data_IF_935947754548
#
_entry.id   IF_935947754548
#
_cell.length_a   1.000
_cell.length_b   1.000
_cell.length_c   1.000
_cell.angle_alpha   90.00
_cell.angle_beta   90.00
_cell.angle_gamma   90.00
#
_symmetry.space_group_name_H-M   'P 1'
#
loop_
_entity.id
_entity.type
_entity.pdbx_description
1 polymer ?
#
# COMPACT_ATOMS: atom_id res chain seq x y z
N UNK A 1 -16.54 26.32 -14.21
CA UNK A 1 -17.02 25.62 -13.02
C UNK A 1 -16.07 24.01 -13.27
N UNK A 2 -14.74 24.13 -12.90
CA UNK A 2 -13.99 22.53 -12.67
C UNK A 2 -14.68 21.97 -12.06
N UNK A 3 -14.90 20.53 -12.07
CA UNK A 3 -15.78 19.63 -11.54
C UNK A 3 -15.30 19.72 -10.09
N UNK A 4 -15.63 19.27 -9.05
CA UNK A 4 -14.71 19.44 -7.54
C UNK A 4 -13.83 17.71 -7.80
N UNK A 5 -13.25 18.14 -6.88
CA UNK A 5 -11.66 16.74 -7.26
C UNK A 5 -12.32 15.81 -6.01
N UNK A 6 -11.91 15.02 -6.27
CA UNK A 6 -12.39 13.41 -5.24
C UNK A 6 -10.54 13.20 -5.23
N UNK A 7 -10.60 13.03 -3.61
CA UNK A 7 -9.14 12.20 -3.11
C UNK A 7 -8.71 10.62 -3.27
N UNK A 8 -8.20 9.79 -3.71
CA UNK A 8 -7.98 8.64 -3.84
C UNK A 8 -6.43 8.15 -3.02
N UNK A 9 -6.41 7.44 -2.21
CA UNK A 9 -5.06 7.48 -1.40
C UNK A 9 -4.79 5.70 -1.13
N UNK A 10 -3.49 5.12 -1.48
CA UNK A 10 -3.46 3.75 -0.85
C UNK A 10 -2.77 4.08 0.60
N UNK A 11 -3.32 2.96 0.67
CA UNK A 11 -3.84 2.81 2.26
C UNK A 11 -2.09 2.26 2.92
N UNK A 12 -1.07 1.39 2.64
CA UNK A 12 0.65 0.89 3.33
C UNK A 12 1.47 1.74 2.58
N UNK A 13 1.65 2.31 3.41
CA UNK A 13 2.95 3.05 3.23
C UNK A 13 2.26 4.86 3.10
N UNK A 14 1.07 4.80 3.08
CA UNK A 14 0.44 6.32 2.70
C UNK A 14 0.00 6.77 3.45
N UNK A 15 -1.38 6.03 4.60
CA UNK A 15 -2.20 6.17 5.59
C UNK A 15 -1.46 5.93 7.09
N UNK A 16 -0.66 4.65 6.50
CA UNK A 16 0.13 3.75 7.87
C UNK A 16 0.94 2.91 7.39
N UNK A 17 2.48 2.90 8.35
CA UNK A 17 3.53 1.85 8.20
C UNK A 17 2.69 0.56 8.39
N UNK A 18 2.84 -0.42 7.75
CA UNK A 18 2.13 -1.73 8.02
C UNK A 18 3.27 -2.49 7.84
N UNK A 19 4.48 -2.16 7.93
CA UNK A 19 5.58 -2.85 7.89
C UNK A 19 5.75 -4.59 9.04
N UNK A 20 5.40 -4.07 10.08
CA UNK A 20 5.50 -5.11 10.97
C UNK A 20 4.45 -6.01 10.71
N UNK A 21 3.27 -5.65 10.50
CA UNK A 21 2.03 -6.26 10.29
C UNK A 21 2.82 -7.69 9.06
N UNK A 22 3.03 -6.80 8.05
CA UNK A 22 3.88 -7.60 6.74
C UNK A 22 4.90 -8.45 7.35
N UNK A 23 5.68 -8.59 8.04
CA UNK A 23 6.48 -8.98 8.15
C UNK A 23 6.06 -10.40 9.09
N UNK A 24 5.17 -10.28 9.88
CA UNK A 24 4.56 -10.87 10.93
C UNK A 24 3.83 -12.45 10.05
N UNK A 25 2.88 -11.44 8.94
CA UNK A 25 1.88 -12.01 8.02
C UNK A 25 2.94 -12.97 7.42
N UNK A 26 3.93 -12.06 6.97
CA UNK A 26 4.76 -12.83 6.07
C UNK A 26 5.58 -14.55 6.46
N UNK A 27 6.17 -14.47 7.38
CA UNK A 27 7.05 -14.99 8.17
C UNK A 27 5.60 -16.51 8.52
N UNK A 28 4.31 -16.14 8.74
CA UNK A 28 3.39 -16.72 9.22
C UNK A 28 3.10 -17.68 7.76
N UNK A 29 2.72 -17.27 6.63
CA UNK A 29 2.38 -17.74 5.73
C UNK A 29 3.64 -18.17 5.12
N UNK A 30 5.03 -18.03 5.19
CA UNK A 30 5.95 -18.88 4.49
C UNK A 30 5.85 -20.20 5.77
N UNK A 31 5.97 -20.19 6.91
CA UNK A 31 6.03 -21.67 7.68
C UNK A 31 4.88 -21.78 6.87
N UNK A 32 3.50 -21.65 6.89
CA UNK A 32 2.24 -22.11 6.51
C UNK A 32 2.18 -23.10 5.12
N UNK A 33 3.30 -22.75 4.16
CA UNK A 33 3.72 -23.22 3.06
C UNK A 33 4.56 -24.18 3.26
N UNK A 34 5.18 -24.66 4.53
CA UNK A 34 6.13 -25.59 4.50
C UNK A 34 5.47 -26.74 5.50
N UNK A 35 4.24 -26.78 5.77
CA UNK A 35 3.54 -27.29 6.67
C UNK A 35 3.93 -27.67 8.36
N UNK A 36 4.55 -26.25 8.64
CA UNK A 36 5.25 -25.40 9.64
C UNK A 36 4.47 -25.37 10.38
N UNK A 37 3.29 -25.85 11.41
CA UNK A 37 1.91 -25.98 11.96
C UNK A 37 2.11 -24.44 12.82
N UNK A 38 2.90 -23.79 13.13
CA UNK A 38 3.45 -23.12 14.34
C UNK A 38 3.03 -21.16 13.82
N UNK A 39 2.17 -20.90 14.52
CA UNK A 39 1.73 -19.40 14.25
C UNK A 39 2.69 -18.68 15.44
N UNK A 40 3.39 -17.99 15.06
CA UNK A 40 4.74 -17.16 15.50
C UNK A 40 4.61 -15.03 15.28
N UNK A 41 4.47 -14.89 16.13
CA UNK A 41 4.55 -13.25 16.11
C UNK A 41 6.24 -13.11 16.31
N UNK A 42 7.21 -14.04 16.69
CA UNK A 42 8.38 -13.64 16.02
C UNK A 42 8.80 -14.16 14.98
N UNK A 43 9.45 -12.95 14.67
CA UNK A 43 10.83 -13.66 12.97
C UNK A 43 11.73 -13.19 13.21
N UNK A 44 12.46 -14.76 12.95
CA UNK A 44 13.39 -14.89 13.41
C UNK A 44 14.75 -14.20 12.26
N UNK A 45 16.11 -13.86 13.09
CA UNK A 45 16.79 -13.27 12.07
C UNK A 45 17.04 -14.64 11.15
N UNK A 46 17.88 -14.36 9.79
CA UNK A 46 17.92 -13.52 9.40
C UNK A 46 16.37 -12.83 8.19
N UNK A 47 15.60 -13.82 8.76
CA UNK A 47 14.06 -13.48 7.77
C UNK A 47 13.66 -11.56 8.29
N UNK A 48 13.64 -11.35 9.14
CA UNK A 48 13.50 -9.94 10.03
C UNK A 48 14.05 -9.27 9.24
N UNK A 49 14.96 -8.75 9.45
CA UNK A 49 15.87 -7.77 8.49
C UNK A 49 15.65 -8.10 6.98
N UNK A 50 15.83 -9.15 6.33
CA UNK A 50 15.70 -9.37 5.11
C UNK A 50 13.96 -8.60 4.29
N UNK A 51 13.05 -9.02 5.11
CA UNK A 51 11.76 -8.19 4.96
C UNK A 51 11.63 -6.78 4.99
N UNK A 52 12.20 -6.15 6.41
CA UNK A 52 12.71 -5.11 6.47
C UNK A 52 13.27 -4.41 5.71
N UNK A 53 14.64 -4.28 5.31
CA UNK A 53 14.92 -3.71 4.24
C UNK A 53 14.89 -3.68 2.77
N UNK A 54 14.02 -5.10 2.60
CA UNK A 54 13.95 -4.65 0.83
C UNK A 54 12.43 -4.29 0.91
N UNK A 55 10.97 -4.08 1.96
CA UNK A 55 10.36 -3.77 1.57
C UNK A 55 9.87 -2.88 0.76
N UNK A 56 10.61 -2.04 0.37
CA UNK A 56 10.33 -0.87 -1.03
C UNK A 56 10.18 -2.08 -2.29
N UNK A 57 10.72 -3.13 -2.21
CA UNK A 57 10.69 -3.91 -3.84
C UNK A 57 9.44 -4.54 -3.98
N UNK A 58 8.97 -5.09 -2.23
CA UNK A 58 7.59 -5.38 -2.69
C UNK A 58 6.29 -4.82 -3.29
N UNK A 59 6.06 -5.25 -4.17
CA UNK A 59 4.97 -4.63 -4.87
C UNK A 59 3.37 -5.32 -4.36
N UNK A 60 3.41 -6.88 -4.12
CA UNK A 60 1.78 -7.62 -3.77
C UNK A 60 1.99 -8.85 -3.04
N UNK A 61 1.50 -8.74 -2.50
CA UNK A 61 1.53 -9.87 -0.95
C UNK A 61 2.55 -11.30 -1.37
N UNK A 62 2.00 -11.46 -2.73
CA UNK A 62 2.80 -12.54 -3.09
C UNK A 62 4.26 -12.75 -3.14
N UNK A 63 5.21 -11.77 -3.35
CA UNK A 63 6.24 -11.57 -3.45
C UNK A 63 7.00 -11.10 -2.30
N UNK A 64 6.31 -10.98 -0.99
CA UNK A 64 7.36 -11.46 0.10
C UNK A 64 7.97 -13.01 0.13
N UNK A 65 7.49 -14.33 -0.73
CA UNK A 65 8.21 -15.23 -0.59
C UNK A 65 9.47 -15.06 -1.45
N UNK A 66 9.46 -14.33 -2.10
CA UNK A 66 11.08 -13.76 -2.78
C UNK A 66 11.98 -13.53 -2.08
N UNK A 67 11.47 -12.21 -0.79
CA UNK A 67 12.63 -11.91 0.25
C UNK A 67 12.56 -13.09 0.87
N UNK A 68 11.94 -13.87 1.47
CA UNK A 68 12.30 -15.28 2.52
C UNK A 68 12.62 -16.04 2.18
N UNK A 69 12.85 -16.66 0.63
CA UNK A 69 13.44 -17.52 0.03
C UNK A 69 15.23 -17.18 -0.52
N UNK A 70 14.80 -15.52 -0.90
CA UNK A 70 16.48 -15.17 -0.71
C UNK A 70 17.28 -15.10 0.43
N UNK A 71 16.79 -15.04 1.75
CA UNK A 71 16.85 -15.34 3.09
C UNK A 71 17.34 -16.07 3.31
N UNK A 72 16.45 -17.11 2.77
CA UNK A 72 16.82 -18.57 3.64
C UNK A 72 18.24 -18.88 2.72
N UNK A 73 18.43 -18.79 1.69
CA UNK A 73 19.53 -19.04 0.32
C UNK A 73 20.70 -18.29 1.12
N UNK A 74 20.89 -17.32 1.66
CA UNK A 74 21.74 -16.20 1.79
C UNK A 74 22.34 -15.05 1.32
N UNK A 75 20.90 -14.87 -0.14
CA UNK A 75 20.95 -13.99 -1.02
C UNK A 75 20.54 -12.92 -0.96
N UNK A 76 21.74 -11.71 -0.95
CA UNK A 76 21.50 -10.23 -0.64
C UNK A 76 20.83 -9.67 -1.96
N UNK A 77 19.74 -8.46 -1.47
CA UNK A 77 19.19 -7.98 -2.79
C UNK A 77 19.76 -6.39 -2.29
N UNK A 78 20.13 -6.67 -3.26
CA UNK A 78 21.37 -4.97 -3.36
C UNK A 78 20.92 -3.77 -4.63
N UNK A 79 19.86 -3.81 -5.48
CA UNK A 79 19.50 -3.40 -5.82
C UNK A 79 18.27 -3.58 -6.80
N UNK A 80 17.13 -3.17 -7.80
CA UNK A 80 16.42 -3.63 -8.31
C UNK A 80 16.60 -4.34 -9.25
N UNK A 81 17.39 -4.38 -9.73
CA UNK A 81 18.40 -5.95 -11.17
C UNK A 81 18.29 -7.31 -9.81
N UNK A 82 18.92 -6.99 -9.38
CA UNK A 82 18.68 -8.49 -8.33
C UNK A 82 17.75 -8.77 -8.07
N UNK A 83 17.09 -7.64 -7.06
CA UNK A 83 15.31 -8.35 -7.15
C UNK A 83 14.86 -8.55 -8.22
N UNK A 84 14.49 -8.07 -9.25
CA UNK A 84 13.97 -8.73 -10.78
C UNK A 84 14.38 -10.25 -10.88
N UNK A 85 15.83 -10.06 -11.12
CA UNK A 85 16.67 -11.76 -10.96
C UNK A 85 15.73 -13.04 -10.18
N UNK A 86 15.48 -12.25 -9.08
CA UNK A 86 14.79 -13.14 -7.95
C UNK A 86 13.36 -13.11 -8.15
N UNK A 87 12.75 -12.45 -8.29
CA UNK A 87 11.10 -12.42 -9.17
C UNK A 87 10.50 -13.22 -10.01
N UNK A 88 11.90 -13.41 -10.87
CA UNK A 88 11.61 -14.44 -11.94
C UNK A 88 11.91 -15.51 -11.72
N UNK A 89 12.90 -15.97 -11.01
CA UNK A 89 13.26 -17.13 -10.07
C UNK A 89 12.11 -17.74 -9.29
N UNK A 90 11.50 -17.18 -8.62
CA UNK A 90 10.57 -17.82 -7.11
C UNK A 90 8.75 -17.19 -8.37
N UNK A 91 8.43 -16.92 -9.66
CA UNK A 91 7.49 -16.62 -9.69
C UNK A 91 6.62 -17.18 -9.59
N UNK A 92 6.51 -18.46 -10.02
CA UNK A 92 5.61 -19.74 -9.59
C UNK A 92 5.14 -20.02 -8.25
N UNK A 93 5.74 -19.07 -7.54
CA UNK A 93 5.70 -19.37 -6.06
C UNK A 93 4.56 -18.00 -6.04
N UNK A 94 4.61 -16.91 -6.98
CA UNK A 94 4.10 -16.10 -5.83
C UNK A 94 2.57 -15.69 -5.47
N UNK A 95 2.04 -16.34 -6.62
CA UNK A 95 0.24 -16.51 -6.43
C UNK A 95 -0.12 -17.72 -5.04
N UNK A 96 0.26 -18.55 -5.20
CA UNK A 96 0.15 -19.51 -4.26
C UNK A 96 0.14 -18.73 -2.87
N UNK A 97 1.77 -18.23 -2.66
CA UNK A 97 1.84 -17.67 -1.41
C UNK A 97 1.02 -16.55 -1.29
N UNK A 98 0.60 -15.40 -2.05
CA UNK A 98 -0.19 -14.21 -2.08
C UNK A 98 -1.43 -15.29 -1.32
N UNK A 99 -2.07 -16.19 -1.41
CA UNK A 99 -3.27 -16.81 -1.00
C UNK A 99 -2.89 -17.26 0.37
N UNK A 100 -1.82 -17.78 0.80
CA UNK A 100 -1.69 -18.29 1.71
C UNK A 100 -1.19 -16.72 2.67
N UNK A 101 -0.58 -16.15 2.36
CA UNK A 101 -0.79 -14.56 3.04
C UNK A 101 -1.85 -14.04 3.58
N UNK A 102 -2.45 -13.84 2.83
CA UNK A 102 -4.25 -13.45 3.27
C UNK A 102 -5.00 -14.23 3.76
N UNK A 103 -5.01 -15.42 3.89
CA UNK A 103 -5.35 -16.38 4.88
C UNK A 103 -4.46 -16.57 6.14
N UNK A 104 -3.13 -16.02 6.49
CA UNK A 104 -2.56 -15.91 7.23
C UNK A 104 -2.95 -14.60 7.92
N UNK A 105 -3.03 -13.67 7.19
CA UNK A 105 -3.69 -12.44 7.76
C UNK A 105 -4.81 -12.59 8.70
N UNK A 106 -6.14 -13.06 7.78
CA UNK A 106 -6.86 -13.21 8.62
C UNK A 106 -6.93 -13.98 9.38
N UNK A 107 -6.17 -15.08 9.97
CA UNK A 107 -6.05 -15.82 10.77
C UNK A 107 -5.55 -15.02 12.06
N UNK A 108 -4.36 -14.41 11.99
CA UNK A 108 -3.62 -13.27 12.94
C UNK A 108 -4.85 -12.32 13.26
N UNK A 109 -5.54 -12.10 12.94
CA UNK A 109 -6.67 -10.59 12.89
C UNK A 109 -7.59 -11.29 13.57
N UNK A 110 -8.24 -12.70 13.09
CA UNK A 110 -9.24 -13.33 14.07
C UNK A 110 -8.63 -13.71 15.63
N UNK A 111 -7.03 -14.39 15.80
CA UNK A 111 -7.02 -15.03 16.72
C UNK A 111 -6.77 -13.89 17.72
N UNK A 112 -6.40 -12.55 17.73
CA UNK A 112 -6.10 -11.30 18.29
C UNK A 112 -6.05 -10.12 17.53
N UNK A 113 -7.31 -9.35 17.19
CA UNK A 113 -7.64 -8.10 16.41
C UNK A 113 -6.34 -7.13 16.73
N UNK A 114 -6.63 -6.95 18.72
CA UNK A 114 -5.88 -5.91 18.94
C UNK A 114 -4.29 -6.54 19.06
N UNK A 115 -4.15 -7.19 18.89
CA UNK A 115 -2.31 -7.39 18.81
C UNK A 115 -2.44 -7.42 17.61
N UNK A 116 -3.25 -7.57 16.40
CA UNK A 116 -2.91 -7.64 14.66
C UNK A 116 -3.16 -5.87 14.39
N UNK A 117 -4.11 -4.94 15.41
CA UNK A 117 -3.95 -3.58 14.74
C UNK A 117 -2.73 -3.13 15.45
N UNK A 118 -1.98 -3.48 16.36
CA UNK A 118 -1.11 -2.78 17.22
C UNK A 118 0.30 -3.07 16.29
N UNK A 119 0.36 -3.95 15.24
CA UNK A 119 1.26 -4.24 14.34
C UNK A 119 1.69 -2.76 13.19
N UNK A 120 0.42 -2.02 13.48
CA UNK A 120 0.86 -1.06 12.21
C UNK A 120 0.81 0.32 13.32
N UNK A 121 1.77 1.19 12.69
CA UNK A 121 1.56 2.47 12.96
C UNK A 121 1.22 3.81 12.02
N UNK A 122 0.17 4.52 12.69
CA UNK A 122 -0.50 5.39 11.66
C UNK A 122 0.60 6.78 11.67
N UNK A 123 0.94 7.31 10.45
CA UNK A 123 2.04 8.28 10.45
C UNK A 123 1.25 9.68 11.19
N UNK A 124 2.85 10.04 11.49
CA UNK A 124 2.03 11.20 12.71
C UNK A 124 1.12 12.53 11.91
N UNK A 125 0.09 13.16 12.53
CA UNK A 125 -0.69 13.20 11.70
C UNK A 125 -1.85 13.44 11.13
N UNK A 126 -1.51 11.94 10.01
CA UNK A 126 -2.66 11.38 9.40
C UNK A 126 -3.93 11.56 9.63
N UNK A 127 -4.39 11.15 11.06
CA UNK A 127 -5.72 10.69 11.02
C UNK A 127 -6.25 12.49 11.16
N UNK A 128 -5.77 13.26 12.18
CA UNK A 128 -6.42 14.89 11.80
C UNK A 128 -6.14 15.11 10.45
N UNK A 129 -5.11 14.86 9.47
CA UNK A 129 -5.42 15.44 8.20
C UNK A 129 -6.42 14.41 7.47
N UNK A 130 -6.86 13.66 7.42
CA UNK A 130 -7.37 12.51 7.28
C UNK A 130 -9.20 13.10 7.40
N UNK A 131 -9.08 13.84 8.57
CA UNK A 131 -10.60 14.32 9.04
C UNK A 131 -10.59 15.62 8.33
N UNK A 132 -9.70 16.43 8.30
CA UNK A 132 -9.43 17.82 7.64
C UNK A 132 -9.60 17.48 5.91
N UNK A 133 -9.61 16.70 5.54
CA UNK A 133 -9.75 16.38 4.36
C UNK A 133 -11.32 16.03 3.40
N UNK A 134 -11.78 15.11 4.54
CA UNK A 134 -13.03 14.41 4.28
C UNK A 134 -14.17 15.43 4.38
N UNK A 135 -14.02 16.26 4.87
CA UNK A 135 -15.24 17.81 4.73
C UNK A 135 -14.86 18.33 3.41
N UNK A 136 -13.81 18.10 2.74
CA UNK A 136 -13.22 18.93 1.53
C UNK A 136 -13.37 18.08 0.04
N UNK A 137 -13.38 16.35 0.02
CA UNK A 137 -12.73 16.03 -0.95
C UNK A 137 -13.74 14.34 0.02
N UNK A 138 -14.54 14.59 -1.45
CA UNK A 138 -14.54 12.45 -1.62
C UNK A 138 -13.64 11.62 -1.78
N UNK A 139 -13.45 11.07 -0.69
CA UNK A 139 -12.26 10.62 -0.53
C UNK A 139 -12.70 8.99 -0.55
N UNK A 140 -11.65 7.76 -1.46
CA UNK A 140 -11.61 6.60 -1.55
C UNK A 140 -10.00 5.71 -0.93
N UNK A 141 -10.27 4.55 -1.01
CA UNK A 141 -9.07 3.79 -0.57
C UNK A 141 -9.08 2.91 -1.73
N UNK A 142 -7.41 2.98 -2.40
CA UNK A 142 -7.29 1.98 -3.44
C UNK A 142 -6.22 1.42 -3.06
N UNK A 143 -6.26 0.11 -2.56
CA UNK A 143 -5.55 -0.35 -1.87
C UNK A 143 -5.22 -2.05 -2.70
N UNK A 144 -3.74 -2.87 -2.33
CA UNK A 144 -3.55 -4.09 -1.97
C UNK A 144 -4.23 -4.77 -1.45
N UNK A 145 -4.39 -4.21 -0.04
CA UNK A 145 -4.92 -4.59 1.30
C UNK A 145 -6.17 -5.26 1.05
N UNK A 146 -6.72 -6.14 1.93
CA UNK A 146 -8.30 -6.56 1.98
C UNK A 146 -8.97 -5.22 2.54
N UNK A 147 -10.42 -5.09 2.10
CA UNK A 147 -11.38 -4.47 2.71
C UNK A 147 -11.42 -4.35 3.96
N UNK A 148 -12.00 -5.29 4.60
CA UNK A 148 -12.06 -5.52 6.09
C UNK A 148 -10.95 -5.34 6.70
N UNK A 149 -9.58 -5.16 6.43
CA UNK A 149 -8.78 -4.82 7.20
C UNK A 149 -8.38 -3.67 6.78
N UNK A 150 -8.86 -2.67 6.18
CA UNK A 150 -9.05 -1.32 6.12
C UNK A 150 -10.39 -0.53 6.83
N UNK A 151 -11.26 -1.28 6.97
CA UNK A 151 -12.19 -1.22 7.66
C UNK A 151 -12.10 -1.03 9.15
N UNK A 152 -11.38 -2.33 9.61
CA UNK A 152 -11.11 -2.49 11.37
C UNK A 152 -9.98 -1.18 11.28
N UNK A 153 -9.43 -1.05 10.67
CA UNK A 153 -8.11 0.23 10.83
C UNK A 153 -8.56 1.76 11.23
N UNK A 154 -9.04 1.91 10.34
CA UNK A 154 -10.38 3.49 10.26
C UNK A 154 -11.02 3.57 11.55
N UNK A 155 -11.88 1.96 11.74
CA UNK A 155 -12.64 1.98 13.21
C UNK A 155 -11.67 2.42 14.15
N UNK A 156 -10.46 2.07 14.56
CA UNK A 156 -9.81 1.64 15.56
C UNK A 156 -9.15 3.03 16.02
N UNK A 157 -9.16 4.13 14.50
CA UNK A 157 -8.90 5.74 14.75
C UNK A 157 -10.36 6.36 15.04
N UNK A 158 -11.18 6.00 15.09
CA UNK A 158 -12.60 6.62 15.38
C UNK A 158 -13.15 7.28 14.28
N UNK A 159 -12.64 6.87 12.81
CA UNK A 159 -12.88 6.89 11.65
C UNK A 159 -13.87 6.26 10.81
N UNK A 160 -14.65 6.38 10.07
CA UNK A 160 -15.62 5.46 9.36
C UNK A 160 -15.73 5.90 7.80
N UNK A 161 -15.00 4.94 7.31
CA UNK A 161 -14.81 4.74 5.75
C UNK A 161 -16.38 3.78 5.32
N UNK A 162 -17.27 3.94 4.03
CA UNK A 162 -18.33 3.26 3.66
C UNK A 162 -17.62 2.16 2.93
N UNK A 163 -18.16 0.71 2.78
CA UNK A 163 -17.40 -0.33 1.83
C UNK A 163 -17.28 0.16 0.57
N UNK A 164 -18.35 1.05 -0.02
CA UNK A 164 -18.36 1.02 -0.97
C UNK A 164 -17.11 2.72 -1.66
N UNK A 165 -16.17 2.67 -0.59
CA UNK A 165 -15.02 3.83 -1.04
C UNK A 165 -13.80 3.01 -0.65
N UNK A 166 -13.60 1.93 -0.17
CA UNK A 166 -12.78 1.42 -0.56
C UNK A 166 -12.56 -0.02 -2.15
N UNK A 167 -11.68 0.37 -2.49
CA UNK A 167 -11.21 -0.23 -3.87
C UNK A 167 -9.94 -1.24 -3.31
N UNK A 168 -9.98 -2.88 -3.10
CA UNK A 168 -9.09 -3.12 -2.34
C UNK A 168 -8.25 -3.96 -3.76
N UNK A 169 -7.75 -5.07 -3.38
CA UNK A 169 -7.07 -6.15 -4.46
C UNK A 169 -7.74 -6.74 -5.39
N UNK A 170 -9.28 -7.32 -4.72
CA UNK A 170 -10.15 -7.82 -5.82
C UNK A 170 -11.12 -7.43 -6.49
N UNK A 171 -11.61 -5.97 -6.31
CA UNK A 171 -12.02 -4.70 -6.93
C UNK A 171 -11.69 -4.35 -8.45
N UNK A 172 -10.48 -4.07 -8.55
CA UNK A 172 -10.19 -3.66 -9.83
C UNK A 172 -8.63 -4.30 -10.06
N UNK A 173 -8.56 -4.80 -11.57
CA UNK A 173 -6.83 -5.03 -11.88
C UNK A 173 -5.89 -4.46 -11.66
N UNK A 174 -6.12 -3.28 -11.42
CA UNK A 174 -4.91 -2.21 -11.03
C UNK A 174 -5.26 -0.85 -10.63
N UNK A 175 -4.67 -0.36 -10.31
CA UNK A 175 -5.05 1.03 -9.82
C UNK A 175 -5.82 2.34 -10.38
N UNK A 176 -5.30 2.13 -11.40
CA UNK A 176 -6.10 3.31 -12.56
C UNK A 176 -6.87 2.73 -12.95
N UNK A 177 -7.40 1.49 -13.22
CA UNK A 177 -8.36 0.68 -13.42
C UNK A 177 -9.63 1.27 -12.25
N UNK A 178 -9.52 0.96 -10.84
CA UNK A 178 -9.83 1.68 -10.24
C UNK A 178 -10.56 2.87 -9.97
N UNK A 179 -9.50 3.46 -10.09
CA UNK A 179 -9.60 5.06 -10.38
C UNK A 179 -10.76 5.41 -11.31
N UNK A 180 -10.89 4.93 -12.63
CA UNK A 180 -11.47 4.85 -13.60
C UNK A 180 -13.18 4.45 -12.89
N UNK A 181 -12.81 3.62 -12.56
CA UNK A 181 -14.52 3.35 -12.20
C UNK A 181 -14.97 4.81 -11.21
N UNK A 182 -14.25 4.71 -10.38
CA UNK A 182 -14.82 5.75 -9.27
C UNK A 182 -14.93 7.39 -9.84
N UNK A 183 -14.17 7.29 -10.93
CA UNK A 183 -14.59 8.76 -11.94
C UNK A 183 -16.13 8.67 -12.93
N UNK A 184 -16.08 7.47 -13.10
CA UNK A 184 -17.57 6.90 -14.08
C UNK A 184 -18.24 6.99 -12.59
N UNK A 185 -18.42 6.66 -11.73
CA UNK A 185 -19.56 6.58 -10.06
C UNK A 185 -19.83 8.00 -10.31
N UNK A 186 -18.84 9.04 -10.17
CA UNK A 186 -18.63 10.17 -9.91
C UNK A 186 -19.74 11.33 -11.04
N UNK A 187 -19.45 10.54 -12.04
CA UNK A 187 -20.00 11.55 -13.80
C UNK A 187 -18.47 12.50 -13.61
N UNK A 188 -17.40 11.76 -13.55
CA UNK A 188 -16.09 13.19 -13.23
C UNK A 188 -15.42 12.82 -14.29
N UNK A 189 -14.44 13.34 -14.89
CA UNK A 189 -13.16 13.40 -15.91
C UNK A 189 -11.95 12.75 -14.92
N UNK A 190 -10.90 12.21 -15.25
CA UNK A 190 -9.98 11.75 -14.75
C UNK A 190 -8.94 12.80 -13.88
N UNK A 191 -8.71 13.77 -15.20
CA UNK A 191 -8.33 14.93 -14.24
C UNK A 191 -8.75 16.03 -12.94
N UNK A 192 -10.10 15.33 -12.40
CA UNK A 192 -10.54 15.52 -11.23
C UNK A 192 -10.26 14.79 -9.95
N UNK A 193 -9.11 13.62 -10.71
CA UNK A 193 -8.81 12.87 -9.24
C UNK A 193 -7.36 13.35 -8.95
N UNK A 194 -6.97 13.31 -7.60
CA UNK A 194 -6.04 13.59 -6.94
C UNK A 194 -5.63 12.25 -6.06
N UNK A 195 -3.96 11.50 -6.94
CA UNK A 195 -4.38 10.14 -6.27
C UNK A 195 -2.79 10.26 -5.16
N UNK A 196 -2.85 9.84 -4.51
CA UNK A 196 -1.55 9.68 -3.71
C UNK A 196 -1.00 8.09 -2.97
N UNK A 197 -0.03 8.33 -3.94
CA UNK A 197 0.88 6.25 -3.46
C UNK A 197 2.40 6.29 -2.92
N UNK A 198 2.85 5.43 -2.80
CA UNK A 198 4.36 5.39 -2.41
C UNK A 198 4.89 5.05 -3.31
N UNK A 199 4.15 4.44 -4.34
CA UNK A 199 4.53 3.38 -5.43
C UNK A 199 4.75 3.96 -6.32
N UNK A 200 5.90 4.57 -6.92
CA UNK A 200 6.13 5.29 -8.25
C UNK A 200 5.22 4.30 -9.65
N UNK A 201 5.50 3.47 -10.21
CA UNK A 201 4.73 2.68 -10.74
C UNK A 201 3.41 2.46 -10.56
N UNK A 202 2.41 2.64 -9.84
CA UNK A 202 0.90 2.74 -9.67
C UNK A 202 0.83 4.22 -10.05
N UNK A 203 1.59 5.39 -10.07
CA UNK A 203 1.37 6.80 -10.12
C UNK A 203 1.56 6.73 -11.73
N UNK A 204 2.57 6.38 -12.25
CA UNK A 204 2.84 6.84 -13.43
C UNK A 204 1.27 6.14 -14.62
N UNK A 205 1.07 5.14 -14.16
CA UNK A 205 -0.51 4.58 -15.54
C UNK A 205 -1.30 6.17 -15.39
N UNK A 206 -1.06 6.01 -14.21
CA UNK A 206 -2.35 7.22 -13.18
C UNK A 206 -2.55 9.06 -14.06
N UNK A 207 -1.12 9.27 -13.50
CA UNK A 207 -0.71 10.44 -14.57
C UNK A 207 -0.28 10.88 -15.68
N UNK A 208 0.01 9.49 -16.21
CA UNK A 208 -0.05 9.50 -18.03
C UNK A 208 -1.84 9.69 -18.43
N UNK A 209 -2.61 8.92 -17.53
CA UNK A 209 -3.58 9.45 -17.85
C UNK A 209 -4.28 10.61 -17.67
N UNK A 210 -4.05 11.46 -17.01
CA UNK A 210 -3.98 13.26 -16.65
C UNK A 210 -4.78 13.16 -14.88
N UNK A 211 -4.02 12.00 -14.35
CA UNK A 211 -4.84 12.34 -12.62
C UNK A 211 -3.39 12.96 -12.16
N UNK A 212 -4.22 13.82 -11.00
CA UNK A 212 -3.35 14.92 -9.93
C UNK A 212 -2.51 13.63 -9.22
N UNK A 213 -1.49 12.85 -9.55
CA UNK A 213 -0.76 11.98 -9.18
C UNK A 213 1.09 12.39 -8.04
N UNK A 214 0.91 12.23 -6.76
CA UNK A 214 1.59 12.48 -6.52
C UNK A 214 1.98 11.55 -5.24
N UNK A 215 3.52 11.58 -5.07
CA UNK A 215 4.30 10.19 -4.54
C UNK A 215 3.77 10.91 -3.03
N UNK A 216 3.83 9.72 -1.99
CA UNK A 216 4.41 10.07 -0.59
C UNK A 216 5.37 9.43 -0.43
N UNK A 217 6.47 10.60 -0.23
CA UNK A 217 7.60 10.68 0.35
C UNK A 217 8.09 10.11 1.33
N UNK A 218 7.37 9.65 2.33
CA UNK A 218 7.39 8.65 3.93
C UNK A 218 7.02 7.47 3.72
N UNK A 219 6.47 6.92 2.29
CA UNK A 219 6.32 5.65 1.92
C UNK A 219 7.77 4.84 1.61
N UNK A 220 7.02 3.36 1.46
CA UNK A 220 7.81 2.67 0.76
C UNK A 220 8.51 2.57 -0.59
N UNK A 221 9.18 3.18 -0.23
CA UNK A 221 10.16 3.73 -2.41
C UNK A 221 11.61 3.46 -2.18
N UNK A 222 12.27 3.12 -3.73
CA UNK A 222 13.45 2.96 -3.41
C UNK A 222 13.80 4.63 -4.15
N UNK A 223 15.08 5.04 -3.76
CA UNK A 223 15.48 6.09 -4.17
C UNK A 223 15.70 6.02 -5.74
N UNK A 224 15.53 5.13 -6.60
CA UNK A 224 15.83 4.83 -7.97
C UNK A 224 14.37 5.45 -8.83
N UNK A 225 13.64 4.83 -7.43
CA UNK A 225 11.68 5.54 -7.87
C UNK A 225 11.27 6.82 -7.58
N UNK A 226 12.21 7.48 -6.67
CA UNK A 226 12.22 8.88 -6.35
C UNK A 226 12.56 9.49 -7.75
N UNK A 227 13.98 8.96 -8.15
CA UNK A 227 14.54 9.59 -8.88
C UNK A 227 13.61 9.49 -10.37
N UNK A 228 12.79 8.12 -10.79
CA UNK A 228 11.84 7.98 -11.76
C UNK A 228 10.79 9.35 -11.74
N UNK A 229 10.42 9.37 -10.17
CA UNK A 229 8.96 10.43 -10.10
C UNK A 229 9.19 11.97 -10.61
N UNK A 230 11.11 12.25 -10.22
CA UNK A 230 11.30 13.42 -10.53
C UNK A 230 11.48 13.54 -11.89
N UNK A 231 11.93 12.70 -12.70
CA UNK A 231 12.31 12.63 -14.51
C UNK A 231 10.83 12.58 -15.10
N UNK A 232 9.83 12.32 -14.54
CA UNK A 232 8.39 12.12 -14.99
C UNK A 232 7.97 13.11 -14.61
N UNK A 233 8.30 14.24 -13.49
CA UNK A 233 7.34 15.34 -13.42
C UNK A 233 6.06 15.26 -11.99
N UNK A 234 6.82 14.18 -11.15
CA UNK A 234 5.35 13.71 -10.23
C UNK A 234 5.62 14.29 -9.19
N UNK A 235 5.08 15.42 -8.61
CA UNK A 235 5.33 15.59 -7.00
C UNK A 235 6.02 14.90 -5.98
N UNK A 236 6.74 14.94 -5.04
CA UNK A 236 6.55 14.19 -4.31
C UNK A 236 6.22 15.09 -2.95
N UNK A 237 5.18 14.31 -1.94
CA UNK A 237 5.32 15.09 -0.63
C UNK A 237 5.41 14.73 0.41
N UNK A 238 5.70 15.87 1.16
CA UNK A 238 6.71 15.68 2.95
C UNK A 238 5.05 15.07 3.96
N UNK A 239 5.53 14.55 4.88
CA UNK A 239 4.47 14.13 5.29
C UNK A 239 3.50 15.49 6.66
N UNK A 240 4.30 16.48 6.79
CA UNK A 240 4.40 18.03 7.44
C UNK A 240 3.29 18.23 6.51
N UNK A 241 3.36 18.38 5.60
CA UNK A 241 2.45 19.53 4.54
C UNK A 241 1.78 19.09 3.44
N UNK A 242 1.70 16.92 3.78
CA UNK A 242 0.60 16.83 2.10
C UNK A 242 -0.81 17.65 2.29
N UNK A 243 -1.35 17.60 3.35
CA UNK A 243 -2.43 17.65 3.07
C UNK A 243 -2.71 19.20 2.83
N UNK A 244 -1.99 20.53 3.45
CA UNK A 244 -1.87 21.43 2.90
C UNK A 244 -2.21 21.42 1.04
N UNK A 245 -1.03 20.90 0.76
CA UNK A 245 -1.15 20.81 -0.52
C UNK A 245 -2.25 20.43 -1.44
N UNK A 246 -2.48 19.24 -1.04
CA UNK A 246 -3.47 18.69 -1.41
C UNK A 246 -4.81 19.35 -1.75
N UNK A 247 -5.08 20.33 -0.51
CA UNK A 247 -6.09 21.24 -0.32
C UNK A 247 -6.36 22.23 -1.23
N UNK A 248 -4.76 23.09 -1.40
CA UNK A 248 -4.96 23.89 -2.75
C UNK A 248 -4.76 23.25 -4.34
N UNK A 249 -4.85 21.57 -4.38
CA UNK A 249 -6.09 21.04 -5.42
C UNK A 249 -6.86 21.10 -5.59
N UNK A 250 -8.20 21.61 -4.57
CA UNK A 250 -9.48 21.62 -4.28
C UNK A 250 -9.94 22.55 -4.73
N UNK A 251 -9.12 23.74 -4.90
CA UNK A 251 -9.53 25.02 -4.47
C UNK A 251 -9.15 25.73 -5.42
N UNK A 252 -8.71 25.42 -6.44
CA UNK A 252 -8.68 26.28 -7.95
C UNK A 252 -9.64 25.92 -8.74
N UNK A 253 -10.23 27.08 -8.76
CA UNK A 253 -11.80 27.33 -9.08
C UNK A 253 -11.54 27.17 -10.57
#
# INVERSE_FOLDING_TARGET
MTAPRFLVLDFDGVICDSTEECIVTAWNAWQNSRDLVRFSNEVPEPFRSALQRNRSYVRTAGEYVVLLEAARGGRGIGSHADYQVLLKEFQPAIKPYGDLFFSSRDRLRADDERHWLGLHTVYSGMADDLRRLWDCFEMFVVTGKDSSSVQRFFQSFGLSIAPGRIYDKDAARDKLSAIRIIASNLSRPLNSAVFIDDNVHHLLPAHEAGCHAFVAGWGYHTNEEVDLARRRSIPILELDSWAAVVLQQGVTA
#
